data_IF_324160274070
#
_entry.id   IF_324160274070
#
_cell.length_a   1.000
_cell.length_b   1.000
_cell.length_c   1.000
_cell.angle_alpha   90.00
_cell.angle_beta   90.00
_cell.angle_gamma   90.00
#
_symmetry.space_group_name_H-M   'P 1'
#
loop_
_entity.id
_entity.type
_entity.pdbx_description
1 polymer ?
#
# COMPACT_ATOMS: atom_id res chain seq x y z
N UNK A 1 -12.78 -11.48 51.94
CA UNK A 1 -11.36 -11.78 50.68
C UNK A 1 -10.64 -12.72 49.80
N UNK A 2 -10.72 -12.11 48.53
CA UNK A 2 -10.85 -12.95 47.09
C UNK A 2 -9.28 -13.37 47.53
N UNK A 3 -9.25 -15.15 47.42
CA UNK A 3 -8.02 -15.44 47.39
C UNK A 3 -7.17 -14.91 45.91
N UNK A 4 -5.85 -15.16 46.56
CA UNK A 4 -5.01 -14.74 45.47
C UNK A 4 -4.89 -15.14 44.37
N UNK A 5 -5.46 -16.81 44.32
CA UNK A 5 -5.17 -17.07 42.61
C UNK A 5 -6.63 -16.37 41.66
N UNK A 6 -7.66 -15.94 42.58
CA UNK A 6 -8.39 -15.20 41.90
C UNK A 6 -8.02 -14.20 41.37
N UNK A 7 -7.23 -13.28 42.10
CA UNK A 7 -6.26 -11.95 41.60
C UNK A 7 -5.88 -12.48 40.34
N UNK A 8 -5.02 -13.34 40.38
CA UNK A 8 -4.05 -13.55 39.17
C UNK A 8 -4.79 -14.05 37.95
N UNK A 9 -5.44 -15.01 38.65
CA UNK A 9 -6.98 -15.52 37.44
C UNK A 9 -7.22 -14.52 36.85
N UNK A 10 -7.91 -12.97 37.53
CA UNK A 10 -8.41 -12.00 37.17
C UNK A 10 -7.25 -10.83 36.25
N UNK A 11 -5.99 -11.00 36.46
CA UNK A 11 -4.91 -10.49 35.91
C UNK A 11 -4.34 -10.51 34.36
N UNK A 12 -4.63 -12.33 34.62
CA UNK A 12 -4.41 -12.83 33.02
C UNK A 12 -5.23 -12.65 32.36
N UNK A 13 -6.76 -12.48 32.83
CA UNK A 13 -8.09 -12.54 31.68
C UNK A 13 -8.09 -10.64 31.37
N UNK A 14 -7.47 -9.90 32.26
CA UNK A 14 -7.62 -8.65 32.14
C UNK A 14 -6.27 -8.40 31.18
N UNK A 15 -5.28 -9.02 30.91
CA UNK A 15 -4.35 -8.80 30.10
C UNK A 15 -4.46 -9.38 28.61
N UNK A 16 -5.32 -10.52 28.84
CA UNK A 16 -6.13 -11.24 27.13
C UNK A 16 -7.19 -10.14 26.79
N UNK A 17 -7.99 -9.70 27.80
CA UNK A 17 -8.76 -8.25 27.20
C UNK A 17 -8.01 -7.11 26.69
N UNK A 18 -7.52 -7.05 26.97
CA UNK A 18 -6.33 -5.35 26.54
C UNK A 18 -5.66 -5.85 25.97
N UNK A 19 -4.96 -6.70 25.30
CA UNK A 19 -4.73 -7.47 24.05
C UNK A 19 -5.70 -7.96 22.75
N UNK A 20 -6.53 -7.74 23.37
CA UNK A 20 -7.73 -8.53 22.29
C UNK A 20 -8.46 -6.91 21.61
N UNK A 21 -8.57 -6.15 22.91
CA UNK A 21 -8.79 -4.64 22.61
C UNK A 21 -7.49 -3.79 21.86
N UNK A 22 -6.43 -3.97 22.30
CA UNK A 22 -5.17 -3.26 21.36
C UNK A 22 -5.00 -4.26 19.42
N UNK A 23 -5.47 -5.21 19.67
CA UNK A 23 -5.49 -5.94 18.44
C UNK A 23 -6.24 -5.16 17.58
N UNK A 24 -7.54 -4.99 18.12
CA UNK A 24 -9.22 -3.86 17.67
C UNK A 24 -8.52 -2.82 17.13
N UNK A 25 -7.95 -2.02 17.87
CA UNK A 25 -6.97 -0.60 17.73
C UNK A 25 -6.40 -0.37 16.40
N UNK A 26 -5.94 -1.49 16.74
CA UNK A 26 -4.00 -1.22 15.30
C UNK A 26 -4.71 -1.86 14.19
N UNK A 27 -5.65 -2.69 13.79
CA UNK A 27 -6.73 -3.09 12.88
C UNK A 27 -7.11 -1.71 12.19
N UNK A 28 -7.32 -0.50 12.27
CA UNK A 28 -7.80 0.21 11.94
C UNK A 28 -9.36 0.72 11.64
N UNK A 29 -10.06 -0.72 12.69
CA UNK A 29 -11.00 -0.18 12.87
C UNK A 29 -11.36 0.98 14.22
N UNK A 30 -11.68 2.02 13.86
CA UNK A 30 -12.25 2.94 14.95
C UNK A 30 -13.42 2.72 15.66
N UNK A 31 -13.75 2.46 16.41
CA UNK A 31 -15.05 1.80 16.88
C UNK A 31 -15.75 2.92 17.46
N UNK A 32 -15.67 4.40 17.18
CA UNK A 32 -16.69 5.20 16.98
C UNK A 32 -17.60 5.11 15.73
N UNK A 33 -19.06 5.07 16.36
CA UNK A 33 -20.22 5.62 15.42
C UNK A 33 -19.38 6.56 14.53
N UNK A 34 -18.62 6.47 13.50
CA UNK A 34 -18.09 7.42 12.73
C UNK A 34 -19.73 8.27 12.05
N UNK A 35 -20.34 9.37 12.25
CA UNK A 35 -21.58 9.76 11.98
C UNK A 35 -21.34 9.59 10.41
N UNK A 36 -21.92 8.80 9.91
CA UNK A 36 -21.31 7.97 8.22
C UNK A 36 -22.90 7.17 7.88
N UNK A 37 -23.15 7.50 6.72
CA UNK A 37 -24.14 7.13 5.58
C UNK A 37 -22.96 6.59 4.65
N UNK A 38 -24.19 4.90 4.22
CA UNK A 38 -23.71 4.15 3.26
C UNK A 38 -24.00 4.54 1.62
N UNK A 39 -23.05 4.50 0.50
CA UNK A 39 -23.77 5.14 -0.48
C UNK A 39 -23.57 3.02 -1.52
N UNK A 40 -24.29 3.04 -2.53
CA UNK A 40 -23.87 1.48 -3.16
C UNK A 40 -23.35 2.33 -4.59
N UNK A 41 -22.18 1.76 -5.31
CA UNK A 41 -21.64 2.04 -6.66
C UNK A 41 -21.87 1.29 -7.27
N UNK A 42 -22.46 1.29 -8.52
CA UNK A 42 -22.34 0.15 -9.69
C UNK A 42 -21.57 0.00 -10.31
N UNK A 43 -20.49 -0.73 -10.64
CA UNK A 43 -19.28 -0.19 -11.59
C UNK A 43 -19.33 -1.56 -13.05
N UNK A 44 -18.91 -1.50 -13.74
CA UNK A 44 -18.65 -2.77 -15.05
C UNK A 44 -17.21 -3.02 -14.93
N UNK A 45 -16.49 -2.19 -14.05
CA UNK A 45 -14.90 -2.94 -13.79
C UNK A 45 -14.49 -1.76 -12.69
N UNK A 46 -14.09 -2.31 -11.71
CA UNK A 46 -13.21 -1.67 -10.58
C UNK A 46 -11.97 -2.17 -10.82
N UNK A 47 -11.42 -2.51 -11.59
CA UNK A 47 -9.46 -2.44 -11.64
C UNK A 47 -8.66 -2.61 -10.62
N UNK A 48 -8.84 -3.21 -9.98
CA UNK A 48 -8.15 -3.89 -8.40
C UNK A 48 -8.53 -2.72 -7.25
N UNK A 49 -9.80 -2.09 -7.57
CA UNK A 49 -9.84 -1.29 -6.07
C UNK A 49 -10.54 -2.45 -5.17
N UNK A 50 -9.48 -2.68 -3.87
CA UNK A 50 -9.83 -2.91 -2.99
C UNK A 50 -10.60 -2.22 -1.45
N UNK A 51 -11.17 -3.44 -0.76
CA UNK A 51 -11.61 -2.55 0.41
C UNK A 51 -10.69 -1.97 1.17
N UNK A 52 -11.38 -0.70 1.79
CA UNK A 52 -10.31 0.00 2.35
C UNK A 52 -9.80 1.09 1.54
N UNK A 53 -9.88 1.22 -0.08
CA UNK A 53 -9.54 2.58 -0.51
C UNK A 53 -10.64 3.86 0.01
N UNK A 54 -9.03 4.82 -0.51
CA UNK A 54 -9.64 6.02 -0.02
C UNK A 54 -11.11 6.69 -1.09
N UNK A 55 -11.99 7.23 -0.22
CA UNK A 55 -12.89 7.99 -1.27
C UNK A 55 -12.92 9.18 -1.26
N UNK A 56 -12.49 10.27 -2.25
CA UNK A 56 -11.94 11.51 -2.66
C UNK A 56 -13.34 12.37 -3.58
N UNK A 57 -13.82 13.44 -2.43
CA UNK A 57 -14.39 14.38 -3.19
C UNK A 57 -14.02 15.91 -3.46
N UNK A 58 -13.67 16.28 -5.18
CA UNK A 58 -12.83 17.16 -5.39
C UNK A 58 -11.97 17.38 -4.58
N UNK A 59 -11.28 16.35 -4.54
CA UNK A 59 -9.68 16.54 -3.37
C UNK A 59 -9.79 16.45 -2.21
N UNK A 60 -10.61 16.34 -1.89
CA UNK A 60 -10.94 15.76 -0.24
C UNK A 60 -11.16 14.68 0.27
N UNK A 61 -10.69 13.75 0.92
CA UNK A 61 -11.31 12.46 1.69
C UNK A 61 -12.23 12.80 2.43
N UNK A 62 -13.63 12.01 1.98
CA UNK A 62 -14.80 11.57 2.35
C UNK A 62 -15.49 10.49 3.10
N UNK A 63 -14.59 9.71 2.58
CA UNK A 63 -14.84 8.05 3.07
C UNK A 63 -13.63 7.49 2.24
N UNK A 64 -14.38 6.20 2.57
CA UNK A 64 -13.55 4.66 2.16
C UNK A 64 -14.68 3.62 1.39
N UNK A 65 -14.03 2.92 0.69
CA UNK A 65 -14.86 1.43 0.05
C UNK A 65 -14.79 0.88 1.34
N UNK A 66 -16.15 0.24 2.01
CA UNK A 66 -15.98 -0.40 2.46
C UNK A 66 -16.24 -2.21 2.40
N UNK A 67 -16.61 -2.27 1.09
CA UNK A 67 -16.77 -3.65 0.18
C UNK A 67 -17.03 -3.63 -0.89
N UNK A 68 -16.13 -4.54 -1.59
CA UNK A 68 -16.79 -4.49 -3.38
C UNK A 68 -17.26 -6.06 -3.53
N UNK A 69 -18.49 -6.07 -4.03
CA UNK A 69 -19.15 -7.77 -4.32
C UNK A 69 -19.21 -7.67 -5.41
N UNK A 70 -19.09 -9.02 -6.41
CA UNK A 70 -19.52 -9.06 -7.84
C UNK A 70 -21.16 -9.62 -7.43
N UNK A 71 -21.80 -8.95 -8.60
CA UNK A 71 -23.20 -9.38 -8.35
C UNK A 71 -23.21 -10.85 -10.02
N UNK A 72 -24.59 -11.53 -9.74
CA UNK A 72 -24.97 -12.43 -11.02
C UNK A 72 -24.81 -12.04 -11.80
N UNK A 73 -24.54 -10.45 -12.69
CA UNK A 73 -24.56 -9.91 -14.01
C UNK A 73 -23.24 -9.37 -14.36
N UNK A 74 -22.67 -9.64 -13.42
CA UNK A 74 -21.05 -9.70 -13.58
C UNK A 74 -20.56 -8.33 -13.05
N UNK A 75 -20.89 -7.17 -12.64
CA UNK A 75 -20.89 -5.84 -12.19
C UNK A 75 -20.39 -6.26 -11.32
N UNK A 76 -19.62 -4.69 -10.47
CA UNK A 76 -18.74 -5.25 -9.11
C UNK A 76 -19.57 -3.76 -8.79
N UNK A 77 -20.26 -4.20 -7.23
CA UNK A 77 -21.19 -3.35 -6.45
C UNK A 77 -19.91 -2.94 -5.45
N UNK A 78 -19.83 -1.36 -5.41
CA UNK A 78 -19.30 -0.87 -4.34
C UNK A 78 -20.05 -0.46 -3.28
N UNK A 79 -19.52 -0.79 -1.99
CA UNK A 79 -19.96 -0.19 -0.55
C UNK A 79 -19.30 0.47 0.13
N UNK A 80 -19.71 2.10 -0.03
CA UNK A 80 -19.18 3.17 0.70
C UNK A 80 -19.80 3.64 1.68
N UNK A 81 -18.65 3.97 2.27
CA UNK A 81 -19.01 4.47 3.81
C UNK A 81 -18.36 6.25 3.81
N UNK A 82 -19.02 6.71 3.76
CA UNK A 82 -18.98 8.44 3.48
C UNK A 82 -19.87 8.91 4.98
N UNK A 83 -18.48 9.76 5.40
CA UNK A 83 -18.71 11.29 6.66
C UNK A 83 -20.40 11.96 5.97
N UNK A 84 -20.83 12.03 6.98
CA UNK A 84 -22.52 12.70 7.41
C UNK A 84 -22.16 14.14 7.32
N UNK A 85 -20.91 14.60 7.18
CA UNK A 85 -20.54 16.46 6.99
C UNK A 85 -20.10 16.48 5.53
N UNK A 86 -20.23 15.71 4.78
CA UNK A 86 -20.03 15.70 3.49
C UNK A 86 -21.37 14.96 2.62
N UNK A 87 -22.36 16.07 1.82
CA UNK A 87 -23.50 15.69 1.05
C UNK A 87 -22.83 15.53 -0.37
N UNK A 88 -23.13 14.18 -1.04
CA UNK A 88 -23.45 13.93 -2.48
C UNK A 88 -24.20 14.28 -3.31
N UNK A 89 -23.52 15.12 -4.31
CA UNK A 89 -24.50 15.78 -5.35
C UNK A 89 -25.37 14.22 -6.00
N UNK A 90 -26.26 14.58 -6.71
CA UNK A 90 -26.78 13.28 -7.44
C UNK A 90 -26.74 13.47 -8.90
N UNK A 91 -25.78 14.75 -9.20
CA UNK A 91 -25.43 14.97 -10.75
C UNK A 91 -23.56 14.35 -10.39
N UNK A 92 -23.38 14.07 -9.52
CA UNK A 92 -21.69 14.07 -9.32
C UNK A 92 -21.52 12.50 -10.65
N UNK A 93 -20.27 12.84 -10.70
CA UNK A 93 -19.52 11.25 -11.33
C UNK A 93 -18.51 10.83 -10.88
N UNK A 94 -18.59 9.21 -10.48
CA UNK A 94 -18.12 8.68 -9.86
C UNK A 94 -16.74 7.81 -10.71
N UNK A 95 -15.37 8.26 -10.80
CA UNK A 95 -14.71 7.66 -11.19
C UNK A 95 -13.20 6.97 -10.57
N UNK A 96 -13.07 5.83 -11.04
CA UNK A 96 -12.00 5.16 -10.69
C UNK A 96 -10.48 5.59 -11.00
N UNK A 97 -9.75 6.17 -10.20
CA UNK A 97 -8.24 6.57 -10.33
C UNK A 97 -7.34 5.67 -9.77
N UNK A 98 -5.97 5.53 -10.37
CA UNK A 98 -4.95 5.04 -10.24
C UNK A 98 -3.90 5.79 -9.65
N UNK A 99 -3.96 5.55 -8.08
CA UNK A 99 -2.90 6.75 -7.26
C UNK A 99 -1.60 6.48 -8.31
N UNK A 100 -0.55 7.25 -7.60
CA UNK A 100 0.79 7.46 -8.15
C UNK A 100 1.24 6.03 -7.51
N UNK A 101 0.90 5.69 -6.40
CA UNK A 101 1.65 4.54 -5.75
C UNK A 101 1.38 3.34 -6.47
N UNK A 102 0.15 2.95 -7.59
CA UNK A 102 -0.35 1.90 -7.98
C UNK A 102 -1.55 1.78 -7.28
N UNK A 103 -2.15 2.33 -6.14
CA UNK A 103 -2.91 2.39 -5.23
C UNK A 103 -4.69 2.99 -5.93
N UNK A 104 -5.24 2.06 -6.34
CA UNK A 104 -6.17 2.36 -6.96
C UNK A 104 -7.58 3.22 -5.87
N UNK A 105 -7.87 4.73 -6.00
CA UNK A 105 -8.84 5.48 -5.72
C UNK A 105 -10.02 5.37 -6.14
N UNK A 106 -11.30 5.67 -5.54
CA UNK A 106 -12.23 6.53 -6.27
C UNK A 106 -12.65 7.94 -5.89
N UNK A 107 -12.56 8.60 -6.90
CA UNK A 107 -12.61 10.27 -6.88
C UNK A 107 -14.38 10.40 -7.39
N UNK A 108 -14.83 11.04 -6.75
CA UNK A 108 -16.52 11.66 -7.13
C UNK A 108 -15.94 13.57 -7.30
N UNK A 109 -16.54 13.68 -8.62
CA UNK A 109 -16.23 14.75 -8.97
C UNK A 109 -17.88 15.34 -9.64
N UNK A 110 -18.08 16.78 -8.98
CA UNK A 110 -18.89 17.52 -9.69
C UNK A 110 -19.02 18.35 -10.67
N UNK A 111 -19.74 18.07 -11.53
CA UNK A 111 -19.74 18.93 -12.84
C UNK A 111 -19.94 20.25 -12.72
N UNK A 112 -19.90 21.06 -13.73
CA UNK A 112 -20.10 22.55 -13.62
C UNK A 112 -21.06 22.89 -13.11
N UNK A 113 -21.16 24.32 -12.71
CA UNK A 113 -22.60 24.51 -12.08
C UNK A 113 -23.84 25.08 -12.70
N UNK A 114 -24.49 23.86 -13.01
CA UNK A 114 -25.75 24.22 -13.45
C UNK A 114 -27.07 25.33 -12.49
N UNK A 115 -27.28 26.15 -13.17
CA UNK A 115 -28.93 26.87 -12.52
C UNK A 115 -29.74 26.15 -12.31
N UNK A 116 -29.94 26.23 -10.98
CA UNK A 116 -31.54 25.02 -10.41
C UNK A 116 -30.95 24.27 -9.17
N UNK A 117 -31.86 23.94 -8.65
CA UNK A 117 -31.80 23.01 -7.42
C UNK A 117 -30.89 22.28 -7.01
N UNK A 118 -29.96 21.89 -6.15
CA UNK A 118 -28.87 21.16 -6.03
C UNK A 118 -29.76 19.90 -5.20
N UNK A 119 -29.77 18.75 -5.79
CA UNK A 119 -30.09 17.52 -5.50
C UNK A 119 -29.07 16.59 -4.96
N UNK A 120 -28.83 16.06 -3.83
CA UNK A 120 -28.38 15.46 -3.08
C UNK A 120 -28.71 13.74 -3.00
N UNK A 121 -27.73 12.31 -2.70
CA UNK A 121 -28.24 11.70 -2.44
C UNK A 121 -28.48 10.98 -1.17
N UNK A 122 -29.27 10.00 -0.77
CA UNK A 122 -29.56 9.84 0.20
C UNK A 122 -28.71 8.35 1.03
N UNK A 123 -28.65 8.31 2.27
CA UNK A 123 -27.87 7.02 2.59
C UNK A 123 -28.97 5.82 1.95
N UNK A 124 -28.21 4.66 1.57
CA UNK A 124 -28.75 4.04 0.60
C UNK A 124 -28.79 4.06 -0.89
N UNK A 125 -29.03 5.20 -1.29
CA UNK A 125 -29.13 5.39 -2.67
C UNK A 125 -28.19 4.51 -3.47
N UNK A 126 -28.55 3.76 -4.70
CA UNK A 126 -27.54 3.50 -5.85
C UNK A 126 -27.06 3.93 -6.71
N UNK A 127 -26.10 4.00 -7.03
CA UNK A 127 -25.66 4.65 -7.98
C UNK A 127 -25.30 4.00 -9.32
N UNK A 128 -25.37 4.44 -10.53
CA UNK A 128 -24.98 3.59 -11.73
C UNK A 128 -24.43 4.53 -12.68
N UNK A 129 -24.40 5.85 -12.47
CA UNK A 129 -23.47 6.73 -13.60
C UNK A 129 -22.45 6.86 -13.10
N UNK A 130 -21.21 6.16 -13.50
CA UNK A 130 -19.66 5.90 -13.33
C UNK A 130 -19.27 6.14 -14.53
N UNK A 131 -17.83 6.02 -14.24
CA UNK A 131 -16.72 6.12 -15.83
C UNK A 131 -15.72 5.47 -14.95
N UNK A 132 -15.31 4.27 -15.52
CA UNK A 132 -14.21 3.60 -15.37
C UNK A 132 -13.19 4.35 -16.40
N UNK A 133 -12.04 4.50 -15.87
CA UNK A 133 -10.59 4.86 -16.45
C UNK A 133 -10.65 4.28 -17.97
N UNK A 134 -10.45 4.73 -18.91
CA UNK A 134 -9.79 4.18 -20.26
C UNK A 134 -8.97 3.32 -20.00
N UNK A 135 -8.45 2.19 -20.72
CA UNK A 135 -7.25 1.45 -20.54
C UNK A 135 -6.54 1.57 -21.66
N UNK A 136 -5.59 1.11 -22.06
CA UNK A 136 -4.25 0.90 -22.86
C UNK A 136 -4.93 0.54 -24.35
N UNK A 137 -5.89 -0.74 -24.21
CA UNK A 137 -6.85 -1.53 -24.57
C UNK A 137 -7.78 -1.18 -25.51
N UNK A 138 -8.51 -0.16 -24.77
CA UNK A 138 -9.50 0.99 -25.00
C UNK A 138 -9.02 1.74 -26.32
N UNK A 139 -7.64 2.03 -26.00
CA UNK A 139 -7.03 3.52 -26.78
C UNK A 139 -6.64 3.07 -28.09
N UNK A 140 -5.92 1.66 -28.25
CA UNK A 140 -5.56 0.64 -29.69
C UNK A 140 -7.02 0.71 -30.30
N UNK A 141 -8.24 0.02 -29.53
CA UNK A 141 -9.29 -0.41 -29.99
C UNK A 141 -9.57 1.00 -30.55
N UNK A 142 -9.90 2.39 -30.31
CA UNK A 142 -10.65 3.14 -30.97
C UNK A 142 -9.67 3.91 -32.24
N UNK A 143 -7.96 3.38 -31.77
CA UNK A 143 -7.22 3.56 -33.09
C UNK A 143 -7.34 3.02 -34.33
N UNK A 144 -7.22 1.30 -33.80
CA UNK A 144 -7.80 0.46 -34.96
C UNK A 144 -9.62 0.68 -35.42
N UNK A 145 -10.78 1.46 -34.80
CA UNK A 145 -12.07 2.03 -35.69
C UNK A 145 -11.50 3.03 -36.40
N UNK A 146 -10.44 4.18 -36.34
CA UNK A 146 -10.28 5.40 -36.66
C UNK A 146 -9.59 4.64 -37.99
N UNK A 147 -8.67 3.89 -38.39
CA UNK A 147 -7.78 3.14 -39.21
C UNK A 147 -8.87 2.93 -40.47
N UNK A 148 -9.95 1.70 -39.55
CA UNK A 148 -11.06 1.25 -40.81
C UNK A 148 -11.73 1.88 -41.43
N UNK A 149 -12.62 3.18 -40.29
CA UNK A 149 -13.16 4.40 -41.19
C UNK A 149 -12.02 4.88 -42.28
N UNK A 150 -10.95 5.17 -41.62
CA UNK A 150 -9.72 5.76 -43.32
C UNK A 150 -9.86 4.51 -44.39
N UNK A 151 -9.97 3.44 -44.05
CA UNK A 151 -9.78 2.49 -45.35
C UNK A 151 -10.92 2.16 -45.91
N UNK A 152 -12.50 2.62 -45.06
CA UNK A 152 -13.63 2.31 -45.79
C UNK A 152 -13.71 3.36 -46.63
N UNK A 153 -13.28 4.75 -45.84
CA UNK A 153 -13.24 6.27 -46.62
C UNK A 153 -12.45 5.98 -48.18
N UNK A 154 -11.29 5.36 -48.28
CA UNK A 154 -9.98 5.02 -49.17
C UNK A 154 -11.08 4.21 -50.06
N UNK A 155 -12.12 3.14 -49.88
CA UNK A 155 -12.47 2.00 -50.84
C UNK A 155 -14.11 3.05 -51.82
N UNK A 156 -14.31 3.97 -50.51
CA UNK A 156 -15.49 4.85 -51.16
C UNK A 156 -14.45 5.70 -52.58
N UNK A 157 -13.50 6.47 -52.18
CA UNK A 157 -12.95 7.37 -53.71
C UNK A 157 -12.01 6.33 -54.40
N UNK A 158 -12.49 5.51 -54.56
CA UNK A 158 -12.02 4.19 -56.06
C UNK A 158 -12.70 4.95 -57.21
N UNK A 159 -13.97 5.66 -56.91
CA UNK A 159 -14.61 6.64 -57.95
C UNK A 159 -14.55 8.17 -58.60
N UNK A 160 -13.34 8.14 -58.04
CA UNK A 160 -13.29 9.98 -57.94
C UNK A 160 -11.62 9.86 -59.28
N UNK A 161 -12.81 10.02 -60.43
CA UNK A 161 -12.17 10.36 -61.76
C UNK A 161 -11.65 11.81 -62.32
N UNK A 162 -10.80 12.30 -62.12
CA UNK A 162 -10.46 13.60 -62.47
C UNK A 162 -10.07 15.12 -61.47
N UNK A 163 -10.18 14.69 -60.55
CA UNK A 163 -9.59 16.20 -59.83
C UNK A 163 -8.23 15.72 -59.12
N UNK A 164 -7.15 15.97 -59.46
CA UNK A 164 -5.70 15.57 -59.41
C UNK A 164 -5.22 16.67 -57.66
N UNK A 165 -6.09 17.50 -57.60
CA UNK A 165 -6.31 18.18 -56.00
C UNK A 165 -6.85 17.26 -54.81
N UNK A 166 -7.95 16.34 -55.36
CA UNK A 166 -8.75 15.92 -54.35
C UNK A 166 -8.09 14.53 -54.25
N UNK A 167 -7.12 14.13 -54.95
CA UNK A 167 -6.32 12.93 -55.45
C UNK A 167 -5.32 13.23 -54.19
N UNK A 168 -4.71 14.35 -54.41
CA UNK A 168 -3.26 14.49 -53.59
C UNK A 168 -3.74 14.64 -52.03
N UNK A 169 -4.82 15.06 -51.44
CA UNK A 169 -5.79 15.35 -50.37
C UNK A 169 -6.06 14.12 -50.10
N UNK A 170 -6.56 13.18 -50.80
CA UNK A 170 -6.60 11.55 -50.12
C UNK A 170 -5.18 11.09 -49.87
N UNK A 171 -4.24 11.06 -50.78
CA UNK A 171 -2.81 10.25 -50.42
C UNK A 171 -2.28 10.86 -49.26
N UNK A 172 -2.00 12.70 -49.06
CA UNK A 172 -1.61 13.03 -47.72
C UNK A 172 -2.86 12.91 -46.88
N UNK A 173 -3.93 12.55 -46.58
CA UNK A 173 -4.86 12.10 -45.08
C UNK A 173 -3.97 10.85 -45.03
N UNK A 174 -4.05 9.40 -45.83
CA UNK A 174 -3.79 8.37 -45.98
C UNK A 174 -2.08 8.44 -45.04
N UNK A 175 -1.24 9.25 -45.51
CA UNK A 175 -0.09 9.14 -44.77
C UNK A 175 -0.10 10.06 -43.51
N UNK A 176 -0.70 10.74 -43.57
CA UNK A 176 -1.14 12.00 -41.91
C UNK A 176 -1.57 10.74 -40.87
N UNK A 177 -2.32 10.11 -41.57
CA UNK A 177 -3.50 8.74 -40.49
C UNK A 177 -1.99 7.50 -39.99
N UNK A 178 -1.21 7.15 -41.11
CA UNK A 178 -0.31 5.88 -40.79
C UNK A 178 0.58 6.49 -40.26
N UNK A 179 1.46 7.96 -39.94
CA UNK A 179 2.16 8.17 -39.18
C UNK A 179 1.59 8.44 -37.75
N UNK A 180 0.26 9.07 -37.73
CA UNK A 180 -0.09 9.02 -36.43
C UNK A 180 -0.58 7.46 -35.74
N UNK A 181 -0.68 6.89 -36.62
CA UNK A 181 -0.97 5.19 -36.28
C UNK A 181 0.26 4.99 -35.40
N UNK A 182 1.80 5.18 -36.18
CA UNK A 182 2.74 5.10 -35.47
C UNK A 182 3.42 5.95 -34.29
N UNK A 183 3.22 6.84 -34.53
CA UNK A 183 3.11 7.71 -33.08
C UNK A 183 2.43 7.36 -31.73
N UNK A 184 1.14 6.59 -32.12
CA UNK A 184 0.48 5.63 -30.92
C UNK A 184 1.03 4.40 -30.25
N UNK A 185 1.42 3.73 -31.41
CA UNK A 185 2.66 2.63 -30.70
C UNK A 185 3.81 3.18 -30.05
N UNK A 186 4.42 3.84 -30.87
CA UNK A 186 5.26 4.77 -30.02
C UNK A 186 4.92 5.19 -28.52
N UNK A 187 3.61 6.13 -28.82
CA UNK A 187 3.57 6.05 -27.15
C UNK A 187 3.13 5.25 -26.43
N UNK A 188 2.30 4.31 -26.86
CA UNK A 188 1.79 2.93 -26.04
C UNK A 188 3.09 2.43 -25.31
N UNK A 189 3.80 2.30 -26.53
CA UNK A 189 5.78 1.10 -25.88
C UNK A 189 6.08 2.49 -25.20
N UNK A 190 6.45 3.61 -24.49
CA UNK A 190 7.00 4.18 -23.93
C UNK A 190 6.20 4.27 -22.63
N UNK A 191 4.62 4.54 -22.34
CA UNK A 191 3.86 4.30 -21.22
C UNK A 191 3.70 3.21 -20.98
N UNK A 192 4.09 1.94 -21.66
CA UNK A 192 4.48 0.76 -20.57
C UNK A 192 5.57 0.70 -19.80
N UNK A 193 6.82 1.26 -21.01
CA UNK A 193 7.86 1.33 -20.32
C UNK A 193 8.35 2.56 -19.52
N UNK A 194 7.32 3.40 -18.69
CA UNK A 194 7.25 4.58 -17.90
C UNK A 194 7.48 3.82 -16.40
N UNK A 195 8.60 4.34 -15.95
CA UNK A 195 8.74 4.20 -14.53
C UNK A 195 8.81 5.87 -13.66
N UNK A 196 7.80 5.87 -12.85
CA UNK A 196 7.11 7.33 -12.65
C UNK A 196 8.35 8.53 -11.88
N UNK A 197 9.84 7.74 -12.55
CA UNK A 197 11.31 8.54 -11.91
C UNK A 197 11.69 9.44 -12.98
N UNK A 198 11.26 9.01 -14.46
CA UNK A 198 12.13 9.51 -15.44
C UNK A 198 12.03 10.46 -16.19
N UNK A 199 12.51 11.74 -15.54
CA UNK A 199 11.97 12.98 -16.56
C UNK A 199 12.33 12.86 -17.89
N UNK A 200 13.33 12.12 -18.60
CA UNK A 200 13.45 11.88 -20.06
C UNK A 200 12.22 11.31 -20.83
N UNK A 201 11.45 10.44 -20.23
CA UNK A 201 10.47 9.57 -20.65
C UNK A 201 9.77 10.40 -20.76
N UNK A 202 9.22 11.34 -19.80
CA UNK A 202 7.68 12.09 -19.78
C UNK A 202 8.31 13.66 -20.81
N UNK A 203 9.15 13.88 -21.04
CA UNK A 203 9.74 14.65 -21.99
C UNK A 203 9.64 14.16 -23.41
N UNK A 204 9.70 13.08 -23.71
CA UNK A 204 9.69 11.87 -24.61
C UNK A 204 8.00 12.25 -25.01
N UNK A 205 7.12 11.75 -24.09
CA UNK A 205 5.85 11.94 -23.80
C UNK A 205 5.15 13.14 -24.33
N UNK A 206 5.68 14.04 -23.82
CA UNK A 206 5.12 15.30 -23.88
C UNK A 206 5.15 16.01 -26.15
N UNK A 207 6.58 15.62 -26.24
CA UNK A 207 7.36 15.66 -27.45
C UNK A 207 6.41 15.24 -28.60
N UNK A 208 6.16 13.78 -28.26
CA UNK A 208 5.37 13.09 -29.19
C UNK A 208 4.16 13.15 -29.23
N UNK A 209 3.26 13.78 -27.72
CA UNK A 209 2.16 14.26 -27.97
C UNK A 209 1.93 15.54 -28.92
N UNK A 210 2.78 16.45 -28.66
CA UNK A 210 2.40 17.93 -29.30
C UNK A 210 2.72 17.78 -30.78
N UNK A 211 3.53 16.87 -31.46
CA UNK A 211 3.84 16.27 -32.77
C UNK A 211 2.38 15.75 -33.06
N UNK A 212 1.69 14.57 -32.32
CA UNK A 212 0.21 13.98 -32.52
C UNK A 212 -0.49 14.86 -32.72
N UNK A 213 -0.98 16.33 -32.15
CA UNK A 213 -1.88 16.89 -32.01
C UNK A 213 -1.29 18.06 -33.27
N UNK A 214 0.08 18.37 -33.67
CA UNK A 214 0.19 19.11 -34.96
C UNK A 214 -0.51 18.40 -36.01
N UNK A 215 -0.10 17.18 -36.16
CA UNK A 215 -0.70 16.60 -37.12
C UNK A 215 -2.08 15.88 -37.53
N UNK A 216 -2.71 16.02 -35.95
CA UNK A 216 -4.26 16.15 -36.29
C UNK A 216 -4.77 17.04 -36.49
N UNK A 217 -4.47 18.27 -35.84
CA UNK A 217 -4.60 19.73 -36.62
C UNK A 217 -4.66 19.89 -38.30
N UNK A 218 -3.63 19.22 -38.47
CA UNK A 218 -3.02 19.32 -40.26
C UNK A 218 -4.30 18.61 -40.80
N UNK A 219 -4.57 17.27 -39.73
CA UNK A 219 -5.41 16.37 -40.69
C UNK A 219 -6.95 16.58 -40.98
N UNK A 220 -7.53 17.73 -39.88
CA UNK A 220 -8.86 18.13 -39.67
C UNK A 220 -9.02 19.49 -40.76
N UNK A 221 -8.07 20.21 -40.66
CA UNK A 221 -7.98 21.18 -41.92
C UNK A 221 -7.94 20.33 -42.83
N UNK A 222 -7.49 19.69 -43.26
CA UNK A 222 -7.75 18.84 -44.63
C UNK A 222 -8.90 18.09 -44.91
N UNK A 223 -9.28 17.71 -44.23
CA UNK A 223 -10.70 17.08 -43.89
C UNK A 223 -11.72 18.20 -43.78
N UNK A 224 -11.65 19.28 -43.71
CA UNK A 224 -12.52 20.43 -43.86
C UNK A 224 -12.69 20.92 -45.53
N UNK A 225 -11.59 20.73 -45.79
CA UNK A 225 -10.93 21.50 -47.11
C UNK A 225 -11.88 20.44 -48.34
N UNK A 226 -11.38 19.00 -47.76
CA UNK A 226 -12.43 17.86 -48.63
C UNK A 226 -13.78 18.15 -48.33
N UNK A 227 -14.42 18.75 -47.25
CA UNK A 227 -15.99 18.82 -46.86
C UNK A 227 -16.66 19.75 -48.19
N UNK A 228 -15.57 20.89 -48.20
CA UNK A 228 -15.92 22.28 -48.59
C UNK A 228 -16.30 21.93 -50.20
N UNK A 229 -14.78 21.00 -50.81
CA UNK A 229 -15.06 20.71 -52.02
C UNK A 229 -16.04 19.54 -52.32
N UNK A 230 -16.65 19.18 -51.56
CA UNK A 230 -17.78 18.10 -51.62
C UNK A 230 -19.34 18.55 -51.57
N UNK A 231 -19.04 20.13 -51.35
CA UNK A 231 -20.31 21.31 -51.68
C UNK A 231 -20.33 21.33 -52.86
N UNK A 232 -19.10 21.80 -53.69
CA UNK A 232 -19.07 22.28 -54.81
C UNK A 232 -19.37 20.77 -56.17
N UNK A 233 -18.89 20.05 -56.34
CA UNK A 233 -19.13 18.41 -56.95
C UNK A 233 -20.31 17.94 -56.46
N UNK A 234 -21.20 17.44 -57.06
CA UNK A 234 -22.15 16.67 -56.59
C UNK A 234 -21.81 15.62 -56.07
N UNK A 235 -21.92 15.83 -54.86
CA UNK A 235 -21.40 14.30 -53.97
C UNK A 235 -22.62 13.84 -53.58
N UNK A 236 -22.17 12.55 -53.22
CA UNK A 236 -23.41 11.30 -52.46
C UNK A 236 -23.27 11.77 -50.82
N UNK A 237 -24.56 12.15 -50.49
CA UNK A 237 -25.14 12.69 -49.51
C UNK A 237 -24.36 11.75 -48.43
N UNK A 238 -24.11 10.30 -48.03
CA UNK A 238 -23.59 9.71 -47.43
C UNK A 238 -21.93 9.43 -46.95
N UNK A 239 -21.16 9.97 -48.26
CA UNK A 239 -19.80 10.62 -48.50
C UNK A 239 -19.46 11.54 -47.26
N UNK A 240 -20.33 12.56 -47.30
CA UNK A 240 -20.70 14.19 -46.58
C UNK A 240 -20.92 13.66 -45.33
N UNK A 241 -21.74 12.79 -45.10
CA UNK A 241 -22.25 12.60 -43.84
C UNK A 241 -20.93 11.76 -43.00
N UNK A 242 -20.64 10.75 -43.69
CA UNK A 242 -19.48 10.11 -43.06
C UNK A 242 -17.89 10.88 -42.92
N UNK A 243 -17.89 12.07 -43.49
CA UNK A 243 -16.90 13.21 -43.45
C UNK A 243 -17.10 13.55 -42.42
N UNK A 244 -17.87 14.56 -42.33
CA UNK A 244 -18.75 15.00 -40.97
C UNK A 244 -18.48 14.05 -39.77
N UNK A 245 -19.18 13.14 -40.02
CA UNK A 245 -18.18 12.84 -38.50
C UNK A 245 -17.01 11.95 -37.84
N UNK A 246 -16.25 12.18 -39.42
CA UNK A 246 -15.19 11.45 -39.05
C UNK A 246 -14.13 12.93 -38.54
N UNK A 247 -14.66 14.05 -39.29
CA UNK A 247 -14.13 15.25 -38.44
C UNK A 247 -14.68 15.39 -37.11
N UNK A 248 -16.06 15.23 -36.44
CA UNK A 248 -15.70 15.18 -35.54
C UNK A 248 -15.35 14.26 -34.00
N UNK A 249 -15.14 13.67 -34.71
CA UNK A 249 -14.69 12.09 -33.94
C UNK A 249 -12.90 12.55 -33.79
N UNK A 250 -12.43 12.98 -34.76
CA UNK A 250 -11.01 13.30 -34.84
C UNK A 250 -11.17 14.98 -33.61
N UNK A 251 -12.14 15.79 -33.80
CA UNK A 251 -12.08 16.48 -32.81
C UNK A 251 -12.61 16.76 -31.41
N UNK A 252 -12.93 15.35 -30.98
CA UNK A 252 -12.98 14.79 -29.75
C UNK A 252 -11.92 14.07 -29.39
N UNK A 253 -10.99 13.59 -30.43
CA UNK A 253 -9.94 13.25 -30.10
C UNK A 253 -8.38 13.99 -29.60
N UNK A 254 -8.68 14.79 -30.66
CA UNK A 254 -7.85 16.37 -29.75
C UNK A 254 -8.24 16.58 -28.65
N UNK A 255 -9.16 17.17 -28.27
CA UNK A 255 -9.92 17.61 -27.03
C UNK A 255 -9.60 16.74 -25.95
N UNK A 256 -9.47 15.32 -26.08
CA UNK A 256 -9.05 14.39 -24.96
C UNK A 256 -7.60 14.07 -25.10
N UNK A 257 -7.16 14.19 -25.91
CA UNK A 257 -5.70 14.66 -25.78
C UNK A 257 -5.11 15.62 -25.13
N UNK A 258 -5.67 17.06 -25.67
CA UNK A 258 -5.21 18.26 -24.80
C UNK A 258 -5.51 17.85 -23.59
N UNK A 259 -6.80 17.72 -23.46
CA UNK A 259 -6.73 17.11 -21.79
C UNK A 259 -5.79 16.39 -20.96
N UNK A 260 -5.00 14.96 -21.35
CA UNK A 260 -4.73 14.21 -21.09
C UNK A 260 -3.22 15.08 -20.89
N UNK A 261 -2.79 15.59 -21.82
CA UNK A 261 -1.56 16.53 -21.97
C UNK A 261 -1.33 17.69 -20.88
N UNK A 262 -2.42 17.98 -20.63
CA UNK A 262 -2.28 18.82 -19.86
C UNK A 262 -2.23 18.15 -18.27
N UNK A 263 -3.11 17.13 -17.96
CA UNK A 263 -2.88 16.38 -16.88
C UNK A 263 -1.88 15.82 -16.66
N UNK A 264 -1.11 15.67 -17.94
CA UNK A 264 0.41 14.91 -17.75
C UNK A 264 1.34 15.84 -17.36
N UNK A 265 1.26 17.37 -18.43
CA UNK A 265 2.26 18.35 -18.00
C UNK A 265 2.01 19.23 -16.33
N UNK A 266 0.58 18.96 -15.89
CA UNK A 266 0.06 19.56 -14.94
C UNK A 266 0.93 18.58 -13.54
N UNK A 267 1.49 16.99 -13.81
CA UNK A 267 2.11 15.72 -12.78
C UNK A 267 3.46 16.40 -12.79
N UNK A 268 4.01 17.49 -13.65
CA UNK A 268 5.55 17.39 -14.33
C UNK A 268 5.65 19.01 -13.56
N UNK A 269 4.96 20.16 -13.90
CA UNK A 269 5.55 21.35 -13.76
C UNK A 269 4.43 21.98 -12.89
N UNK A 270 3.95 21.42 -12.16
CA UNK A 270 3.41 22.10 -10.82
C UNK A 270 4.40 22.17 -9.86
N UNK A 271 4.76 23.86 -9.73
CA UNK A 271 5.93 23.79 -8.77
C UNK A 271 4.76 24.09 -7.01
N UNK A 272 4.17 23.94 -7.34
CA UNK A 272 3.67 23.67 -5.75
C UNK A 272 3.37 22.35 -5.50
N UNK A 273 3.37 21.41 -6.71
CA UNK A 273 3.77 19.93 -6.43
C UNK A 273 5.60 19.55 -6.05
N UNK A 274 6.07 20.19 -6.73
CA UNK A 274 7.26 20.03 -6.79
C UNK A 274 8.09 20.72 -5.40
N UNK A 275 7.06 21.96 -4.61
CA UNK A 275 7.56 22.65 -3.29
C UNK A 275 6.94 21.62 -2.03
N UNK A 276 5.89 21.39 -2.35
CA UNK A 276 5.22 20.26 -1.35
C UNK A 276 5.63 18.29 -1.38
N UNK A 277 6.90 18.16 -2.53
CA UNK A 277 7.50 16.98 -2.89
C UNK A 277 8.87 17.34 -2.28
N UNK A 278 9.62 18.78 -2.73
CA UNK A 278 10.08 19.29 -1.45
C UNK A 278 10.84 19.56 -0.28
N UNK A 279 9.32 19.67 -0.04
CA UNK A 279 9.05 20.22 1.32
C UNK A 279 9.03 18.70 2.32
N UNK A 280 8.37 17.85 1.32
CA UNK A 280 7.95 16.34 1.91
C UNK A 280 8.98 15.50 1.79
N UNK A 281 10.12 15.86 0.50
CA UNK A 281 11.76 15.53 0.54
C UNK A 281 12.37 16.26 1.71
N UNK A 282 11.71 16.79 2.05
CA UNK A 282 12.90 17.92 3.10
C UNK A 282 12.62 17.56 4.54
N UNK A 283 11.38 16.65 4.70
CA UNK A 283 10.49 16.53 5.97
C UNK A 283 11.15 14.77 5.69
N UNK A 284 11.01 14.03 4.66
CA UNK A 284 11.44 13.10 3.86
C UNK A 284 13.09 12.73 4.15
N UNK A 285 13.96 13.67 4.11
CA UNK A 285 15.04 13.76 4.57
C UNK A 285 15.82 14.01 5.89
N UNK A 286 14.60 14.59 6.19
CA UNK A 286 14.78 14.99 8.00
C UNK A 286 14.22 13.13 8.72
N UNK A 287 13.32 12.56 7.87
CA UNK A 287 12.92 11.50 8.14
C UNK A 287 13.71 10.22 7.44
N UNK A 288 14.88 10.26 6.90
CA UNK A 288 15.33 9.49 6.07
C UNK A 288 16.60 9.63 6.83
N UNK A 289 17.19 11.14 7.72
CA UNK A 289 18.35 10.94 8.89
C UNK A 289 17.54 10.07 9.96
N UNK A 290 16.63 10.38 10.30
CA UNK A 290 15.89 9.26 11.19
C UNK A 290 15.89 7.72 11.01
N UNK A 291 15.75 7.41 9.18
CA UNK A 291 15.39 6.31 8.96
C UNK A 291 16.92 5.83 8.33
N UNK A 292 17.41 5.73 8.26
CA UNK A 292 19.18 5.70 8.38
C UNK A 292 19.52 5.10 9.88
N UNK A 293 19.07 5.80 10.65
CA UNK A 293 18.97 5.50 11.96
C UNK A 293 17.85 4.41 12.43
N UNK A 294 16.75 4.47 11.81
CA UNK A 294 15.81 3.53 11.90
C UNK A 294 16.00 1.85 11.17
N UNK A 295 16.41 1.72 9.91
CA UNK A 295 16.65 1.28 9.10
C UNK A 295 18.63 0.48 9.78
N UNK A 296 19.48 0.97 10.41
CA UNK A 296 20.56 0.38 11.31
C UNK A 296 19.52 -0.03 12.19
N UNK A 297 18.45 0.53 12.96
CA UNK A 297 18.15 0.08 13.82
C UNK A 297 17.19 -1.33 13.44
N UNK A 298 17.03 -1.26 12.20
CA UNK A 298 15.99 -2.63 12.05
C UNK A 298 17.06 -3.89 11.59
N UNK A 299 17.89 -3.01 10.24
CA UNK A 299 19.40 -3.80 10.10
C UNK A 299 19.57 -4.38 11.61
N UNK A 300 19.36 -3.99 12.77
CA UNK A 300 20.60 -3.90 13.80
C UNK A 300 19.48 -5.13 14.74
N UNK A 301 18.53 -5.25 14.53
CA UNK A 301 17.06 -5.72 15.04
C UNK A 301 17.33 -7.40 14.62
N UNK A 302 17.48 -7.23 12.88
CA UNK A 302 17.54 -8.83 12.07
C UNK A 302 18.73 -8.99 12.21
N UNK A 303 19.57 -8.19 12.59
CA UNK A 303 21.31 -8.98 12.65
C UNK A 303 21.38 -9.44 14.45
N UNK A 304 20.55 -9.12 15.15
CA UNK A 304 19.89 -9.22 16.44
C UNK A 304 19.80 -10.98 16.68
N UNK A 305 18.19 -10.71 15.83
CA UNK A 305 17.51 -11.89 15.98
C UNK A 305 17.71 -13.03 15.18
N UNK A 306 19.04 -12.63 14.28
CA UNK A 306 19.67 -13.36 13.13
C UNK A 306 20.91 -14.47 14.13
N UNK A 307 21.57 -13.34 14.72
CA UNK A 307 23.03 -13.80 15.42
C UNK A 307 22.46 -13.98 16.90
N UNK A 308 20.82 -13.54 17.53
CA UNK A 308 20.37 -14.10 19.01
C UNK A 308 20.73 -15.79 19.00
N UNK A 309 21.82 -15.96 19.97
CA UNK A 309 22.16 -17.34 20.09
C UNK A 309 20.94 -17.66 21.29
N UNK A 310 19.88 -18.40 21.15
CA UNK A 310 18.72 -18.89 22.23
C UNK A 310 19.35 -20.25 22.94
N UNK A 311 19.71 -20.29 24.18
CA UNK A 311 19.41 -21.54 24.85
C UNK A 311 18.56 -21.94 25.92
N UNK A 312 18.06 -22.83 25.33
CA UNK A 312 17.04 -23.48 26.34
C UNK A 312 17.69 -24.30 27.94
N UNK A 313 16.75 -24.08 28.37
CA UNK A 313 17.61 -24.94 29.74
C UNK A 313 16.90 -25.60 30.58
N UNK A 314 16.40 -26.79 30.85
CA UNK A 314 15.33 -27.72 31.76
C UNK A 314 15.86 -28.32 33.01
N UNK A 315 15.55 -27.85 33.98
CA UNK A 315 16.22 -28.30 35.29
C UNK A 315 15.37 -29.30 36.28
N UNK A 316 15.79 -30.79 36.18
CA UNK A 316 14.96 -31.07 37.48
C UNK A 316 15.94 -31.55 38.69
N UNK A 317 15.10 -30.61 39.94
CA UNK A 317 16.18 -30.59 41.12
C UNK A 317 15.03 -31.25 42.06
N UNK A 318 16.04 -32.33 42.97
CA UNK A 318 15.11 -33.10 43.98
C UNK A 318 15.98 -31.81 45.27
N UNK A 319 14.79 -31.48 46.36
CA UNK A 319 15.65 -30.94 47.83
C UNK A 319 15.20 -32.02 48.77
N UNK A 320 16.62 -32.35 49.28
CA UNK A 320 16.45 -33.22 50.47
C UNK A 320 15.86 -32.88 51.80
N UNK A 321 15.97 -31.50 51.88
CA UNK A 321 15.41 -30.85 53.49
C UNK A 321 14.00 -30.95 53.49
N UNK A 322 13.40 -30.74 52.12
CA UNK A 322 11.54 -30.76 52.26
C UNK A 322 11.00 -32.27 51.59
N UNK A 323 11.84 -33.08 51.01
CA UNK A 323 11.69 -34.60 49.91
C UNK A 323 10.66 -33.93 48.87
N UNK A 324 10.77 -33.31 48.07
CA UNK A 324 10.23 -32.42 46.88
C UNK A 324 11.27 -32.47 45.73
N UNK A 325 10.59 -32.64 44.66
CA UNK A 325 10.92 -32.45 43.40
C UNK A 325 10.64 -31.07 42.82
N UNK A 326 11.37 -30.28 41.92
CA UNK A 326 11.37 -29.18 41.50
C UNK A 326 11.26 -29.61 39.77
N UNK A 327 11.06 -28.94 39.03
CA UNK A 327 11.07 -28.77 37.27
C UNK A 327 11.12 -27.47 37.02
N UNK A 328 12.20 -27.04 36.71
CA UNK A 328 12.59 -25.43 35.99
C UNK A 328 12.93 -25.62 34.47
N UNK A 329 12.25 -24.25 33.92
CA UNK A 329 12.33 -23.83 32.42
C UNK A 329 12.72 -22.83 32.41
N UNK A 330 13.75 -22.51 31.62
CA UNK A 330 14.68 -21.40 31.09
C UNK A 330 14.96 -21.25 30.01
N UNK A 331 14.56 -19.80 29.80
CA UNK A 331 15.13 -19.33 27.78
C UNK A 331 16.08 -18.44 28.06
N UNK A 332 17.47 -18.52 27.71
CA UNK A 332 18.47 -17.47 27.87
C UNK A 332 18.80 -17.02 26.69
N UNK A 333 19.22 -15.75 26.12
CA UNK A 333 19.47 -15.38 24.79
C UNK A 333 20.53 -14.47 25.15
N UNK A 334 21.20 -14.96 24.13
CA UNK A 334 22.45 -13.95 24.20
C UNK A 334 22.16 -13.47 22.46
N UNK A 335 22.14 -11.73 22.59
CA UNK A 335 22.38 -10.99 21.71
C UNK A 335 23.45 -11.13 21.19
N UNK A 336 24.08 -10.48 19.78
CA UNK A 336 24.83 -10.37 18.74
C UNK A 336 26.33 -9.44 20.21
N UNK A 337 26.22 -8.66 20.57
CA UNK A 337 26.92 -8.40 21.88
C UNK A 337 27.39 -9.42 22.78
N UNK A 338 28.21 -10.13 22.88
CA UNK A 338 28.37 -10.69 24.06
C UNK A 338 28.41 -10.70 25.08
N UNK A 339 28.76 -9.55 25.68
CA UNK A 339 28.73 -9.42 27.04
C UNK A 339 27.16 -8.70 28.23
N UNK A 340 26.31 -9.35 26.77
CA UNK A 340 24.62 -9.00 27.66
C UNK A 340 24.05 -10.29 27.61
N UNK A 341 23.71 -11.08 28.67
CA UNK A 341 21.82 -12.42 28.42
C UNK A 341 20.97 -11.94 28.67
N UNK A 342 19.84 -12.53 28.43
CA UNK A 342 18.22 -12.20 28.89
C UNK A 342 18.12 -13.84 29.46
N UNK A 343 17.31 -13.68 30.59
CA UNK A 343 16.78 -15.19 31.34
C UNK A 343 15.72 -14.98 31.25
N UNK A 344 14.46 -15.71 30.59
CA UNK A 344 13.26 -15.75 31.07
C UNK A 344 13.02 -16.86 31.07
N UNK A 345 12.21 -17.28 32.25
CA UNK A 345 11.63 -18.78 33.01
C UNK A 345 10.74 -18.65 34.14
N UNK A 346 10.68 -20.08 34.55
CA UNK A 346 9.17 -20.57 35.02
C UNK A 346 10.11 -21.32 36.04
N UNK A 347 10.54 -21.22 37.53
CA UNK A 347 10.66 -22.30 38.72
C UNK A 347 9.32 -23.16 39.30
N UNK A 348 9.85 -23.90 39.63
CA UNK A 348 8.78 -24.95 40.60
C UNK A 348 7.31 -25.53 39.56
N UNK A 349 7.79 -25.76 38.06
CA UNK A 349 6.29 -26.11 36.58
C UNK A 349 5.89 -26.86 37.48
N UNK A 350 4.43 -26.73 37.80
CA UNK A 350 3.63 -27.75 38.85
C UNK A 350 3.21 -27.41 39.93
N UNK A 351 3.98 -27.62 40.69
CA UNK A 351 3.17 -26.45 42.11
C UNK A 351 3.57 -24.72 41.59
N UNK A 352 3.08 -24.20 42.62
CA UNK A 352 2.82 -22.65 42.47
C UNK A 352 3.82 -22.18 41.99
N UNK A 353 3.99 -21.82 40.62
CA UNK A 353 5.14 -21.49 39.58
C UNK A 353 5.79 -20.05 39.91
N UNK A 354 6.68 -19.91 40.08
CA UNK A 354 7.86 -18.81 40.27
C UNK A 354 7.90 -18.68 38.73
N UNK A 355 8.04 -16.70 38.49
CA UNK A 355 8.76 -16.49 37.49
C UNK A 355 10.24 -16.23 37.47
N UNK A 356 11.37 -16.28 36.63
CA UNK A 356 12.35 -15.51 36.23
C UNK A 356 12.11 -14.33 34.91
N UNK A 357 13.03 -13.71 35.26
CA UNK A 357 13.44 -12.52 34.42
C UNK A 357 14.55 -11.47 34.87
N UNK A 358 15.61 -12.27 34.46
CA UNK A 358 16.59 -11.67 34.95
C UNK A 358 17.80 -11.05 33.47
N UNK A 359 18.56 -10.15 33.47
CA UNK A 359 19.93 -9.44 32.76
C UNK A 359 20.77 -9.51 33.10
N UNK A 360 21.58 -10.74 32.62
CA UNK A 360 23.03 -11.03 32.72
C UNK A 360 23.93 -10.06 31.82
N UNK A 361 25.07 -9.50 32.95
CA UNK A 361 26.11 -8.96 32.28
C UNK A 361 27.58 -9.54 32.48
N UNK A 362 28.29 -9.68 31.24
CA UNK A 362 29.83 -10.67 31.40
C UNK A 362 30.69 -9.46 32.45
N UNK A 363 31.09 -10.31 33.05
CA UNK A 363 32.28 -9.73 34.15
C UNK A 363 33.43 -9.31 33.47
N UNK A 364 34.42 -8.76 34.30
CA UNK A 364 35.99 -8.78 34.07
C UNK A 364 36.60 -9.71 33.74
N UNK A 365 36.03 -10.35 34.53
CA UNK A 365 37.09 -11.77 34.93
C UNK A 365 36.36 -12.61 33.67
N UNK A 366 37.06 -13.81 32.76
CA UNK A 366 36.74 -14.61 31.81
C UNK A 366 35.75 -15.64 32.59
N UNK A 367 34.38 -16.34 32.28
CA UNK A 367 33.72 -16.97 32.29
C UNK A 367 32.59 -16.71 33.41
N UNK A 368 32.54 -15.29 34.36
CA UNK A 368 32.12 -14.87 35.29
C UNK A 368 30.72 -13.75 34.25
N UNK A 369 29.67 -14.29 35.26
CA UNK A 369 28.15 -13.32 34.73
C UNK A 369 27.73 -12.56 35.83
N UNK A 370 27.69 -11.47 36.22
CA UNK A 370 26.37 -10.98 36.92
C UNK A 370 25.12 -11.15 36.76
N UNK A 371 24.07 -11.03 36.90
CA UNK A 371 22.83 -11.16 36.89
C UNK A 371 22.16 -10.19 37.91
N UNK A 372 20.86 -9.55 37.49
CA UNK A 372 20.05 -8.63 37.84
C UNK A 372 18.60 -9.25 37.49
N UNK A 373 17.62 -8.89 38.27
CA UNK A 373 16.21 -9.01 38.21
C UNK A 373 15.42 -10.18 39.62
N UNK A 374 14.61 -10.53 38.55
CA UNK A 374 13.66 -11.24 39.23
C UNK A 374 13.96 -12.78 39.28
N UNK A 375 14.17 -13.64 40.73
CA UNK A 375 14.50 -15.03 40.63
C UNK A 375 13.78 -15.77 42.03
N UNK A 376 12.72 -16.82 40.83
CA UNK A 376 11.92 -17.14 41.90
C UNK A 376 10.82 -16.47 42.24
N UNK A 377 10.19 -15.23 41.58
CA UNK A 377 9.28 -13.81 41.78
C UNK A 377 9.82 -13.30 43.03
N UNK A 378 11.12 -12.94 42.90
CA UNK A 378 11.78 -12.59 44.16
C UNK A 378 12.75 -11.30 43.42
N UNK A 379 12.98 -10.12 43.82
CA UNK A 379 13.64 -8.79 43.11
C UNK A 379 15.31 -9.53 44.09
N UNK A 380 16.28 -9.90 42.72
CA UNK A 380 17.48 -10.42 43.84
C UNK A 380 18.79 -10.15 42.38
N UNK A 381 19.95 -10.18 42.68
CA UNK A 381 21.54 -10.35 42.30
C UNK A 381 21.89 -11.47 42.36
N UNK A 382 23.28 -11.80 41.31
CA UNK A 382 23.64 -12.96 41.36
C UNK A 382 25.08 -12.89 40.51
N UNK A 383 25.83 -14.42 41.13
CA UNK A 383 26.90 -14.46 39.90
C UNK A 383 26.93 -15.43 39.30
N UNK A 384 27.39 -15.85 38.20
CA UNK A 384 27.80 -16.95 37.41
C UNK A 384 29.12 -17.40 37.14
N UNK A 385 29.94 -18.42 37.12
CA UNK A 385 31.01 -18.68 36.34
C UNK A 385 31.09 -20.22 36.15
N UNK A 386 31.35 -19.91 34.57
CA UNK A 386 31.51 -21.04 33.71
C UNK A 386 32.77 -21.06 33.23
N UNK A 387 33.73 -22.05 33.52
CA UNK A 387 34.80 -22.44 32.66
C UNK A 387 35.17 -24.51 32.57
N UNK A 388 34.89 -24.61 31.60
CA UNK A 388 35.60 -25.78 31.91
C UNK A 388 34.67 -26.62 31.50
N UNK A 389 34.54 -27.49 32.61
CA UNK A 389 33.28 -28.64 32.79
C UNK A 389 32.57 -27.81 34.23
N UNK A 390 33.10 -26.89 34.92
CA UNK A 390 32.77 -26.42 35.80
C UNK A 390 31.90 -25.24 35.86
N UNK A 391 30.32 -25.58 36.69
CA UNK A 391 29.61 -24.04 36.37
C UNK A 391 29.10 -23.86 38.30
N UNK A 392 29.38 -22.38 38.75
CA UNK A 392 28.88 -22.40 39.97
C UNK A 392 27.74 -20.96 39.64
N UNK A 393 27.36 -20.95 40.84
CA UNK A 393 26.04 -19.78 40.91
C UNK A 393 25.32 -19.43 41.79
N UNK A 394 26.00 -18.15 42.79
CA UNK A 394 25.49 -17.53 43.28
C UNK A 394 24.39 -16.26 43.45
N UNK A 395 23.05 -16.49 44.33
CA UNK A 395 22.53 -16.09 44.13
C UNK A 395 22.13 -14.98 45.33
N UNK A 396 21.23 -13.90 45.45
CA UNK A 396 20.99 -12.87 47.03
C UNK A 396 19.78 -12.70 46.29
N UNK A 397 18.94 -13.12 47.13
CA UNK A 397 17.49 -12.50 46.37
C UNK A 397 16.39 -11.91 48.01
N UNK A 398 15.36 -11.55 47.40
CA UNK A 398 14.09 -10.67 48.80
C UNK A 398 14.78 -9.52 49.51
N UNK A 399 15.19 -8.26 48.90
CA UNK A 399 15.48 -7.05 49.96
C UNK A 399 15.00 -6.95 51.15
N UNK A 400 13.61 -8.01 51.07
CA UNK A 400 12.97 -7.71 52.59
C UNK A 400 13.02 -8.87 53.45
N UNK A 401 14.32 -10.50 53.17
CA UNK A 401 13.81 -10.88 53.75
C UNK A 401 15.43 -12.01 52.88
N UNK A 402 16.53 -10.91 52.94
CA UNK A 402 17.51 -11.79 52.50
C UNK A 402 18.12 -13.44 52.55
N UNK A 403 17.66 -13.80 51.37
CA UNK A 403 18.22 -14.86 50.91
C UNK A 403 19.36 -15.29 50.08
N UNK A 404 20.07 -15.85 50.31
CA UNK A 404 21.69 -16.67 49.67
C UNK A 404 21.07 -18.19 49.53
N UNK A 405 21.34 -18.29 48.28
CA UNK A 405 21.46 -19.46 47.29
C UNK A 405 22.96 -19.53 46.26
N UNK A 406 23.62 -20.99 46.77
CA UNK A 406 24.68 -21.14 46.36
C UNK A 406 24.90 -22.53 45.45
N UNK A 407 24.83 -22.45 43.95
CA UNK A 407 24.87 -23.34 43.63
C UNK A 407 26.35 -23.78 42.79
N UNK A 408 26.73 -25.74 43.04
CA UNK A 408 28.07 -25.63 42.13
C UNK A 408 27.32 -26.65 41.57
N UNK A 409 28.06 -26.80 39.68
CA UNK A 409 27.95 -27.90 39.21
C UNK A 409 28.95 -28.64 38.41
N UNK A 410 29.06 -29.86 37.90
CA UNK A 410 29.98 -29.84 36.66
C UNK A 410 29.20 -30.39 35.37
N UNK A 411 30.10 -29.98 34.10
CA UNK A 411 29.14 -30.78 33.26
C UNK A 411 29.53 -32.05 32.86
N UNK A 412 28.63 -33.30 32.82
CA UNK A 412 29.07 -34.44 32.37
C UNK A 412 28.38 -34.60 30.76
N UNK A 413 28.06 -33.75 30.02
CA UNK A 413 27.56 -34.13 28.43
C UNK A 413 27.77 -32.45 28.09
N UNK A 414 27.89 -32.65 26.47
CA UNK A 414 27.72 -31.08 26.55
C UNK A 414 26.39 -29.96 26.80
N UNK A 415 26.12 -29.43 27.10
CA UNK A 415 24.71 -28.68 27.18
C UNK A 415 23.91 -29.47 28.91
N UNK A 416 24.27 -30.81 29.54
CA UNK A 416 24.15 -31.21 30.62
C UNK A 416 25.06 -31.31 31.69
N UNK A 417 24.13 -30.68 33.17
CA UNK A 417 25.17 -30.07 34.54
C UNK A 417 24.59 -31.07 35.19
N UNK A 418 24.88 -31.82 36.07
CA UNK A 418 25.08 -31.81 37.83
C UNK A 418 25.07 -30.61 38.57
N UNK A 419 24.19 -30.70 39.23
CA UNK A 419 24.10 -29.14 40.27
C UNK A 419 23.95 -29.72 41.57
N UNK A 420 25.06 -29.28 42.39
CA UNK A 420 25.28 -28.80 43.91
C UNK A 420 24.24 -27.69 44.54
N UNK A 421 23.20 -27.89 45.51
CA UNK A 421 22.79 -26.43 46.27
C UNK A 421 22.78 -26.21 47.68
N UNK A 422 22.60 -25.46 48.17
CA UNK A 422 23.03 -25.13 49.45
C UNK A 422 21.99 -23.61 49.54
#
# INVERSE_FOLDING_TARGET
MLTHNVKVGIAVVAAVAVIIVTMRFVGGEKFTPDNTYTLKVVFENVQGLSPGAKVWLSGVEVGKVEEVVLRDDGRAVLNLRIGTGYRIRRDAEFNIKVGFLKDTILSITNPEVRPGKLEYFKPGDTITKTRTPSTLEDLVGEAHKALKQVNDMLASVKLIVGDETMKQNVHETVENVRMITEQIYDFATVLKEVGVQNQAEIDAIIANVNTLTANLIKTSEKADMLLANANDVAGDPEVKRNLKQAIDNLQATMANLEETTDSVKKLVTDDELNQDLKQTIKSTRRTMENADTALAGVRKAVDTVNNTEVKPSFQFRYNARDDKYHADMNLRMFPPDPSVSYLIGLDDLGENSNTNLQLGVRGALPGVWYRLGIKSGKLGMGAEYEKDDIYMEGDLIDPNDLQFNLRVGKELQPNRYLLLGW
#
